data_IF_295905918382
#
_entry.id   IF_295905918382
#
_cell.length_a   1.000
_cell.length_b   1.000
_cell.length_c   1.000
_cell.angle_alpha   90.00
_cell.angle_beta   90.00
_cell.angle_gamma   90.00
#
_symmetry.space_group_name_H-M   'P 1'
#
loop_
_entity.id
_entity.type
_entity.pdbx_description
1 polymer ?
#
# COMPACT_ATOMS: atom_id res chain seq x y z
N UNK A 1 2.53 -9.78 15.66
CA UNK A 1 1.86 -9.59 13.55
C UNK A 1 0.43 -9.30 14.04
N UNK A 2 -0.51 -8.28 13.25
CA UNK A 2 -1.66 -8.05 13.19
C UNK A 2 -2.43 -8.85 12.73
N UNK A 3 -4.16 -9.22 12.99
CA UNK A 3 -4.64 -9.97 12.47
C UNK A 3 -5.04 -9.45 11.10
N UNK A 4 -5.08 -10.24 9.66
CA UNK A 4 -5.37 -10.03 8.51
C UNK A 4 -6.69 -10.70 8.30
N UNK A 5 -7.73 -9.71 7.66
CA UNK A 5 -8.70 -10.89 7.37
C UNK A 5 -9.27 -10.19 5.67
N UNK A 6 -8.43 -9.23 5.12
CA UNK A 6 -9.05 -8.55 3.89
C UNK A 6 -7.53 -8.09 2.81
N UNK A 7 -7.81 -8.06 1.83
CA UNK A 7 -6.71 -7.74 0.73
C UNK A 7 -7.73 -5.96 0.06
N UNK A 8 -6.47 -5.05 0.10
CA UNK A 8 -7.20 -4.69 -0.81
C UNK A 8 -6.21 -4.06 -1.71
N UNK A 9 -6.79 -4.08 -2.83
CA UNK A 9 -5.88 -3.65 -3.95
C UNK A 9 -6.16 -2.33 -4.55
N UNK A 10 -4.89 -1.42 -4.92
CA UNK A 10 -4.68 0.39 -5.63
C UNK A 10 -4.59 -0.13 -6.81
N UNK A 11 -4.49 0.94 -7.90
CA UNK A 11 -4.00 1.66 -8.77
C UNK A 11 -3.60 2.96 -8.22
N UNK A 12 -2.05 2.77 -9.01
CA UNK A 12 -0.79 3.87 -8.55
C UNK A 12 -1.35 5.22 -9.07
N UNK A 13 -2.14 5.30 -9.97
CA UNK A 13 -3.25 6.38 -10.95
C UNK A 13 -1.85 7.32 -11.59
N UNK A 14 -1.11 6.47 -12.08
CA UNK A 14 0.31 7.11 -13.09
C UNK A 14 -0.18 6.60 -13.96
N UNK A 15 1.04 7.18 -15.09
CA UNK A 15 0.87 7.39 -16.65
C UNK A 15 1.51 6.00 -16.88
N UNK A 16 0.79 5.33 -17.74
CA UNK A 16 1.08 3.65 -18.08
C UNK A 16 2.95 3.63 -18.65
N UNK A 17 3.12 4.70 -18.92
CA UNK A 17 4.72 4.51 -19.39
C UNK A 17 5.59 4.96 -18.25
N UNK A 18 5.27 5.10 -17.35
CA UNK A 18 6.24 5.61 -15.81
C UNK A 18 6.59 4.15 -15.53
N UNK A 19 7.56 4.27 -15.03
CA UNK A 19 8.26 2.57 -14.56
C UNK A 19 8.53 3.36 -12.99
N UNK A 20 7.60 3.36 -12.36
CA UNK A 20 7.48 3.62 -11.10
C UNK A 20 8.20 2.36 -9.70
N UNK A 21 8.92 2.33 -9.11
CA UNK A 21 9.05 1.47 -8.24
C UNK A 21 8.76 1.99 -6.71
N UNK A 22 8.70 0.83 -5.78
CA UNK A 22 8.23 1.09 -3.96
C UNK A 22 8.98 2.37 -4.15
N UNK A 23 10.40 2.34 -4.63
CA UNK A 23 11.14 3.65 -3.59
C UNK A 23 10.18 5.24 -4.28
N UNK A 24 9.76 5.01 -5.37
CA UNK A 24 9.41 6.17 -6.27
C UNK A 24 7.84 6.52 -5.01
N UNK A 25 7.03 5.60 -4.70
CA UNK A 25 5.83 5.52 -4.15
C UNK A 25 6.27 5.96 -2.59
N UNK A 26 7.25 5.22 -2.09
CA UNK A 26 7.70 5.37 -0.65
C UNK A 26 8.12 6.87 -0.38
N UNK A 27 8.85 7.75 -1.64
CA UNK A 27 9.23 9.01 -1.53
C UNK A 27 7.92 10.54 -1.77
N UNK A 28 6.82 9.79 -2.61
CA UNK A 28 5.31 10.62 -2.55
C UNK A 28 4.77 10.58 -1.51
N UNK A 29 4.85 9.31 -0.75
CA UNK A 29 4.00 9.12 0.46
C UNK A 29 4.37 10.31 1.77
N UNK A 30 6.02 10.07 1.15
CA UNK A 30 6.71 10.84 2.85
C UNK A 30 6.48 12.50 2.07
N UNK A 31 6.72 12.90 1.12
CA UNK A 31 6.16 13.81 0.60
C UNK A 31 4.92 14.34 1.60
N UNK A 32 3.73 13.63 1.12
CA UNK A 32 2.55 13.61 1.68
C UNK A 32 2.23 14.14 3.53
N UNK A 33 3.31 13.72 4.43
CA UNK A 33 3.80 12.97 5.53
C UNK A 33 3.54 11.96 6.16
N UNK A 34 3.97 11.00 5.43
CA UNK A 34 3.97 9.55 5.99
C UNK A 34 5.27 9.38 6.14
N UNK A 35 5.70 8.78 7.63
CA UNK A 35 6.28 8.35 7.93
C UNK A 35 7.22 7.60 6.93
N UNK A 36 6.49 6.62 5.75
CA UNK A 36 7.32 5.65 4.97
C UNK A 36 6.10 4.80 4.33
N UNK A 37 6.28 4.26 2.90
CA UNK A 37 5.36 3.83 2.21
C UNK A 37 3.88 3.23 2.50
N UNK A 38 2.93 3.59 2.18
CA UNK A 38 1.70 3.12 3.12
C UNK A 38 1.46 1.58 2.66
N UNK A 39 1.61 1.29 1.60
CA UNK A 39 1.54 -0.56 0.73
C UNK A 39 2.29 -1.29 1.49
N UNK A 40 1.78 -2.69 2.03
CA UNK A 40 2.33 -3.47 2.21
C UNK A 40 3.11 -4.39 0.96
N UNK A 41 2.69 -3.94 -0.29
CA UNK A 41 3.20 -4.60 -1.50
C UNK A 41 3.28 -3.57 -2.67
N UNK A 42 4.71 -3.60 -3.45
CA UNK A 42 3.97 -3.37 -4.79
C UNK A 42 4.30 -4.16 -5.70
N UNK A 43 3.36 -3.97 -6.90
CA UNK A 43 3.64 -4.99 -8.45
C UNK A 43 3.91 -4.09 -9.35
N UNK A 44 5.40 -4.17 -9.94
CA UNK A 44 5.77 -3.24 -10.42
C UNK A 44 5.20 -3.29 -11.97
N UNK A 45 5.50 -2.26 -13.22
CA UNK A 45 5.06 -2.45 -14.52
C UNK A 45 5.45 -3.80 -15.61
N UNK A 46 6.79 -4.44 -14.49
CA UNK A 46 7.23 -5.87 -15.09
C UNK A 46 7.13 -6.69 -14.38
N UNK A 47 5.85 -7.09 -13.47
CA UNK A 47 5.76 -8.05 -12.74
C UNK A 47 5.87 -8.28 -11.57
N UNK A 48 7.18 -7.30 -11.35
CA UNK A 48 8.05 -7.88 -10.07
C UNK A 48 7.23 -6.86 -8.85
N UNK A 49 7.38 -8.12 -7.70
CA UNK A 49 6.81 -7.82 -6.47
C UNK A 49 7.46 -7.61 -5.71
N UNK A 50 7.24 -5.97 -4.96
CA UNK A 50 8.65 -5.45 -4.10
C UNK A 50 7.57 -5.49 -2.41
N UNK A 51 8.65 -5.54 -1.77
CA UNK A 51 7.75 -4.91 -0.31
C UNK A 51 8.02 -3.23 -0.30
N UNK A 52 6.60 -2.95 0.50
CA UNK A 52 6.27 -1.84 1.37
C UNK A 52 6.57 -2.34 2.59
N UNK A 53 5.25 -1.46 3.36
CA UNK A 53 5.39 -1.51 4.75
C UNK A 53 4.84 -3.06 5.53
N UNK A 54 5.84 -3.25 6.60
CA UNK A 54 5.27 -4.07 7.26
C UNK A 54 4.28 -4.77 7.41
N UNK A 55 3.94 -6.38 7.63
CA UNK A 55 2.22 -6.45 7.71
C UNK A 55 2.22 -6.69 9.60
N UNK A 56 3.34 -6.15 9.84
CA UNK A 56 3.22 -6.33 11.03
C UNK A 56 2.61 -4.85 11.97
N UNK A 57 2.84 -3.74 11.06
CA UNK A 57 2.06 -2.58 11.64
C UNK A 57 1.07 -2.10 10.58
N UNK A 58 0.28 -0.90 11.25
CA UNK A 58 -1.05 -0.77 10.82
C UNK A 58 -0.54 0.08 8.71
N UNK A 59 -1.39 -0.15 7.95
CA UNK A 59 -1.39 0.21 6.32
C UNK A 59 -1.37 1.90 6.81
N UNK A 60 -1.52 2.60 5.84
CA UNK A 60 -1.62 4.14 5.46
C UNK A 60 -1.97 3.80 4.00
N UNK A 61 -2.86 3.03 3.70
CA UNK A 61 -3.52 3.00 2.45
C UNK A 61 -4.83 2.80 2.10
N UNK A 62 -5.70 2.50 3.22
CA UNK A 62 -7.05 2.34 3.15
C UNK A 62 -7.91 2.61 4.62
N UNK A 63 -8.53 3.71 4.63
CA UNK A 63 -8.50 4.23 6.34
C UNK A 63 -10.10 4.08 6.66
N UNK A 64 -10.86 3.62 5.06
CA UNK A 64 -12.07 3.35 5.29
C UNK A 64 -12.47 2.19 5.91
N UNK A 65 -13.62 2.22 6.77
CA UNK A 65 -13.94 1.26 7.86
C UNK A 65 -15.66 0.28 7.04
N UNK A 66 -14.95 -1.22 7.60
CA UNK A 66 -16.35 -1.78 6.58
C UNK A 66 -17.05 -2.16 7.51
N UNK A 67 -17.86 -3.07 7.81
CA UNK A 67 -18.35 -3.94 8.75
C UNK A 67 -18.37 -4.22 10.37
N UNK A 68 -17.13 -4.28 10.07
CA UNK A 68 -16.17 -4.24 11.79
C UNK A 68 -16.34 -3.01 12.40
N UNK A 69 -16.17 -2.00 11.65
CA UNK A 69 -16.21 -0.08 11.72
C UNK A 69 -14.95 -0.10 12.25
N UNK A 70 -13.78 -1.08 12.04
CA UNK A 70 -12.53 -0.47 11.92
C UNK A 70 -12.46 -0.38 11.00
N UNK A 71 -10.37 0.56 10.97
CA UNK A 71 -10.19 1.30 9.77
C UNK A 71 -9.23 -0.19 8.86
N UNK A 72 -9.52 0.05 7.89
CA UNK A 72 -8.91 -1.45 6.49
C UNK A 72 -7.31 -1.52 6.95
N UNK A 73 -6.60 -0.08 6.87
CA UNK A 73 -5.31 -0.34 7.87
C UNK A 73 -4.81 -1.18 9.02
N UNK A 74 -6.10 -1.70 9.40
CA UNK A 74 -5.47 -2.36 10.68
C UNK A 74 -5.41 -3.59 10.64
N UNK A 75 -6.26 -4.04 9.55
CA UNK A 75 -6.30 -5.69 9.51
C UNK A 75 -6.34 -6.24 7.65
N UNK A 76 -5.81 -5.39 6.89
CA UNK A 76 -5.72 -5.84 5.82
C UNK A 76 -4.00 -5.54 4.73
N UNK A 77 -4.18 -6.54 3.97
CA UNK A 77 -2.88 -6.10 3.01
C UNK A 77 -3.29 -5.57 2.07
N UNK A 78 -2.31 -4.33 1.89
CA UNK A 78 -2.33 -3.19 0.91
C UNK A 78 -1.42 -3.42 -0.11
N UNK A 79 -1.87 -3.75 -1.35
CA UNK A 79 -1.37 -3.90 -2.33
C UNK A 79 -1.33 -3.06 -3.75
N UNK A 80 -0.32 -2.05 -4.44
CA UNK A 80 -0.43 -1.22 -5.14
C UNK A 80 0.00 -2.07 -6.58
N UNK A 81 -0.72 -1.62 -7.54
CA UNK A 81 -0.35 -1.93 -8.92
C UNK A 81 0.06 -0.91 -9.43
N UNK A 82 1.29 -0.62 -10.13
CA UNK A 82 1.72 0.63 -11.04
C UNK A 82 1.24 0.42 -12.71
#
# INVERSE_FOLDING_TARGET
MKKIDAIIIHCSATRAEQDLRAKDIDRMHKQRGFSQIGYNFIIDLDGMVEDGRSLSIDGAHCSTKGFSGISYNKHSIGICYI
#
